data_IF_683590920242
#
_entry.id   IF_683590920242
#
_cell.length_a   1.000
_cell.length_b   1.000
_cell.length_c   1.000
_cell.angle_alpha   90.00
_cell.angle_beta   90.00
_cell.angle_gamma   90.00
#
_symmetry.space_group_name_H-M   'P 1'
#
loop_
_entity.id
_entity.type
_entity.pdbx_description
1 polymer ?
#
# COMPACT_ATOMS: atom_id res chain seq x y z
N UNK A 1 -55.35 -15.26 29.23
CA UNK A 1 -54.20 -15.68 29.00
C UNK A 1 -53.39 -15.10 27.94
N UNK A 2 -54.12 -15.10 26.45
CA UNK A 2 -53.28 -14.98 25.52
C UNK A 2 -53.52 -13.59 25.14
N UNK A 3 -54.20 -12.82 25.33
CA UNK A 3 -54.09 -11.47 24.76
C UNK A 3 -52.90 -10.73 25.77
N UNK A 4 -52.58 -11.20 26.73
CA UNK A 4 -51.30 -10.59 27.44
C UNK A 4 -49.82 -10.61 26.63
N UNK A 5 -49.32 -11.85 25.88
CA UNK A 5 -48.81 -11.98 24.84
C UNK A 5 -48.50 -11.12 23.62
N UNK A 6 -49.49 -11.30 23.12
CA UNK A 6 -49.72 -10.04 21.74
C UNK A 6 -49.38 -8.86 22.25
N UNK A 7 -49.94 -8.00 23.30
CA UNK A 7 -49.35 -7.25 23.67
C UNK A 7 -47.75 -6.68 24.15
N UNK A 8 -47.20 -7.93 24.25
CA UNK A 8 -45.71 -8.00 24.64
C UNK A 8 -44.84 -8.27 23.44
N UNK A 9 -45.26 -8.66 22.76
CA UNK A 9 -44.79 -9.07 21.53
C UNK A 9 -44.71 -8.04 20.30
N UNK A 10 -45.73 -7.17 20.19
CA UNK A 10 -46.57 -5.56 19.97
C UNK A 10 -45.33 -4.82 20.28
N UNK A 11 -44.94 -4.62 21.55
CA UNK A 11 -44.50 -3.64 22.39
C UNK A 11 -42.92 -3.96 22.22
N UNK A 12 -42.28 -4.83 21.54
CA UNK A 12 -40.92 -5.61 21.79
C UNK A 12 -40.66 -5.24 20.31
N UNK A 13 -41.53 -5.30 19.36
CA UNK A 13 -41.38 -5.53 17.96
C UNK A 13 -41.57 -3.60 17.90
N UNK A 14 -42.40 -2.73 18.06
CA UNK A 14 -42.12 -1.54 18.10
C UNK A 14 -40.75 -1.12 18.83
N UNK A 15 -40.25 -1.40 20.28
CA UNK A 15 -39.33 -1.15 20.41
C UNK A 15 -37.84 -1.66 19.81
N UNK A 16 -37.71 -2.61 19.08
CA UNK A 16 -36.45 -3.15 18.11
C UNK A 16 -36.34 -2.28 16.89
N UNK A 17 -37.86 -1.67 16.25
CA UNK A 17 -38.06 -1.23 14.96
C UNK A 17 -37.35 0.14 15.48
N UNK A 18 -37.70 1.16 16.45
CA UNK A 18 -37.32 2.35 17.08
C UNK A 18 -36.33 2.69 17.20
N UNK A 19 -35.34 2.08 17.93
CA UNK A 19 -33.68 1.75 18.09
C UNK A 19 -32.59 1.19 17.28
N UNK A 20 -32.92 0.27 16.56
CA UNK A 20 -32.32 -0.38 15.29
C UNK A 20 -32.32 0.92 14.40
N UNK A 21 -33.79 1.43 14.20
CA UNK A 21 -33.85 2.42 12.81
C UNK A 21 -32.87 3.63 13.30
N UNK A 22 -33.10 3.78 14.30
CA UNK A 22 -32.40 5.28 14.74
C UNK A 22 -30.98 5.45 15.26
N UNK A 23 -30.19 3.89 15.54
CA UNK A 23 -29.04 3.78 15.56
C UNK A 23 -27.96 3.35 14.61
N UNK A 24 -28.89 2.73 13.90
CA UNK A 24 -27.99 2.36 12.21
C UNK A 24 -28.08 2.99 11.55
N UNK A 25 -28.87 3.54 10.96
CA UNK A 25 -28.93 4.64 10.00
C UNK A 25 -27.81 5.95 10.29
N UNK A 26 -27.81 6.12 11.13
CA UNK A 26 -26.64 7.38 11.34
C UNK A 26 -25.27 6.61 11.24
N UNK A 27 -25.38 5.60 11.55
CA UNK A 27 -23.98 5.03 11.52
C UNK A 27 -23.30 4.22 10.18
N UNK A 28 -24.49 4.04 9.15
CA UNK A 28 -24.14 3.78 7.92
C UNK A 28 -23.98 4.89 7.08
N UNK A 29 -24.68 6.36 7.73
CA UNK A 29 -24.64 7.45 6.27
C UNK A 29 -22.96 7.64 7.05
N UNK A 30 -22.56 7.69 7.74
CA UNK A 30 -20.99 7.74 8.45
C UNK A 30 -20.24 6.90 8.10
N UNK A 31 -20.25 5.90 7.66
CA UNK A 31 -19.44 4.78 6.75
C UNK A 31 -19.43 5.26 5.81
N UNK A 32 -20.62 5.65 4.94
CA UNK A 32 -20.95 6.23 3.82
C UNK A 32 -19.79 7.49 3.12
N UNK A 33 -19.79 8.20 4.35
CA UNK A 33 -18.90 9.83 3.97
C UNK A 33 -17.56 9.47 4.13
N UNK A 34 -16.79 8.09 4.44
CA UNK A 34 -16.09 8.02 4.49
C UNK A 34 -15.34 7.60 3.29
N UNK A 35 -16.27 7.29 2.47
CA UNK A 35 -15.33 6.70 1.17
C UNK A 35 -15.26 7.59 0.32
N UNK A 36 -15.76 9.10 0.44
CA UNK A 36 -15.29 10.12 -0.46
C UNK A 36 -14.37 11.26 0.31
N UNK A 37 -13.77 10.84 1.79
CA UNK A 37 -12.86 11.29 2.45
C UNK A 37 -11.54 10.41 1.95
N UNK A 38 -11.57 9.57 1.46
CA UNK A 38 -10.01 8.96 1.29
C UNK A 38 -9.42 9.36 0.06
N UNK A 39 -10.40 10.06 -1.22
CA UNK A 39 -9.62 10.90 -2.13
C UNK A 39 -8.82 12.01 -2.03
N UNK A 40 -9.50 12.73 -0.61
CA UNK A 40 -8.60 14.21 -0.38
C UNK A 40 -7.32 13.39 0.48
N UNK A 41 -7.51 12.20 1.14
CA UNK A 41 -5.78 11.61 2.31
C UNK A 41 -4.73 11.27 1.52
N UNK A 42 -5.67 10.49 0.28
CA UNK A 42 -4.40 10.07 -0.70
C UNK A 42 -3.58 11.25 -1.46
N UNK A 43 -4.04 12.47 -1.45
CA UNK A 43 -3.33 13.76 -2.19
C UNK A 43 -2.66 14.08 -1.30
N UNK A 44 -3.08 14.36 -0.19
CA UNK A 44 -2.13 15.04 1.24
C UNK A 44 -0.74 13.80 1.74
N UNK A 45 -1.64 12.56 1.56
CA UNK A 45 -0.28 11.08 1.73
C UNK A 45 0.62 11.00 0.43
N UNK A 46 0.41 11.98 -0.96
CA UNK A 46 0.79 11.24 -1.63
C UNK A 46 2.32 12.98 -1.76
N UNK A 47 1.68 13.90 -1.17
CA UNK A 47 2.61 15.01 -0.91
C UNK A 47 3.43 14.56 0.23
N UNK A 48 3.28 13.92 1.47
CA UNK A 48 3.93 13.43 2.36
C UNK A 48 5.17 12.72 1.53
N UNK A 49 4.37 11.35 1.47
CA UNK A 49 5.56 10.33 0.30
C UNK A 49 6.49 10.84 -0.39
N UNK A 50 6.55 12.17 -1.25
CA UNK A 50 7.06 12.67 -1.78
C UNK A 50 8.42 13.14 -0.87
N UNK A 51 7.82 13.76 -0.26
CA UNK A 51 9.51 14.02 0.65
C UNK A 51 9.79 12.65 1.94
N UNK A 52 9.15 12.09 2.44
CA UNK A 52 9.48 11.06 3.44
C UNK A 52 10.13 9.86 2.73
N UNK A 53 9.91 9.69 1.36
CA UNK A 53 10.19 8.08 1.11
C UNK A 53 11.65 8.58 0.66
N UNK A 54 11.75 9.28 -0.27
CA UNK A 54 13.00 9.31 -0.28
C UNK A 54 14.20 9.88 0.93
N UNK A 55 13.78 10.19 1.96
CA UNK A 55 14.31 10.39 2.93
C UNK A 55 14.65 9.31 3.92
N UNK A 56 13.71 9.14 3.82
CA UNK A 56 14.01 7.04 4.64
C UNK A 56 15.00 6.52 3.62
N UNK A 57 15.59 6.02 2.20
CA UNK A 57 16.55 5.48 1.59
C UNK A 57 18.16 5.39 2.22
N UNK A 58 18.01 6.23 3.09
CA UNK A 58 20.11 6.31 3.14
C UNK A 58 19.95 5.62 4.73
N UNK A 59 18.82 5.93 5.01
CA UNK A 59 18.14 4.93 6.89
C UNK A 59 18.35 3.42 6.23
N UNK A 60 17.49 3.31 5.38
CA UNK A 60 17.27 1.73 5.15
C UNK A 60 18.79 1.20 4.12
N UNK A 61 19.29 2.03 3.49
CA UNK A 61 20.72 1.34 3.26
C UNK A 61 21.60 1.68 4.85
N UNK A 62 21.71 2.17 5.26
CA UNK A 62 22.64 2.17 6.50
C UNK A 62 21.68 0.43 7.66
N UNK A 63 20.39 0.32 7.42
CA UNK A 63 20.03 -1.21 8.36
C UNK A 63 20.77 -2.42 7.55
N UNK A 64 20.76 -2.13 6.56
CA UNK A 64 21.05 -3.39 5.62
C UNK A 64 22.63 -3.31 6.03
N UNK A 65 23.17 -2.14 5.54
CA UNK A 65 24.73 -2.56 6.07
C UNK A 65 25.05 -3.02 7.38
N UNK A 66 24.02 -3.18 8.46
CA UNK A 66 24.35 -3.30 9.66
C UNK A 66 24.08 -4.82 10.19
N UNK A 67 22.63 -5.12 9.10
CA UNK A 67 22.24 -6.33 9.27
C UNK A 67 22.56 -7.19 7.89
N UNK A 68 22.66 -7.33 7.34
CA UNK A 68 22.97 -7.87 5.94
C UNK A 68 22.23 -9.60 5.70
N UNK A 69 22.15 -10.04 6.61
CA UNK A 69 21.28 -11.50 6.72
C UNK A 69 19.74 -11.11 6.86
N UNK A 70 19.38 -10.08 7.60
CA UNK A 70 17.93 -9.32 7.56
C UNK A 70 17.17 -8.93 5.99
N UNK A 71 15.99 -10.12 5.79
CA UNK A 71 15.32 -10.06 4.44
C UNK A 71 14.62 -8.98 4.38
N UNK A 72 13.70 -8.81 5.60
CA UNK A 72 13.07 -7.66 5.98
C UNK A 72 13.72 -6.56 5.36
N UNK A 73 14.78 -5.92 5.81
CA UNK A 73 15.30 -5.00 5.98
C UNK A 73 15.19 -4.55 4.13
N UNK A 74 15.66 -5.51 3.07
CA UNK A 74 15.95 -5.25 1.97
C UNK A 74 14.24 -4.90 0.87
N UNK A 75 13.60 -6.52 1.92
CA UNK A 75 11.66 -6.19 1.16
C UNK A 75 11.41 -4.85 1.84
N UNK A 76 11.54 -4.02 2.73
CA UNK A 76 10.95 -2.83 3.32
C UNK A 76 11.41 -1.39 2.18
N UNK A 77 13.22 -1.81 1.66
CA UNK A 77 13.93 -0.97 1.20
C UNK A 77 13.18 -1.05 -0.37
N UNK A 78 12.92 -2.05 -0.71
CA UNK A 78 12.39 -2.65 -2.24
C UNK A 78 11.33 -1.88 -2.43
N UNK A 79 10.46 -1.96 -1.76
CA UNK A 79 8.49 -1.80 -0.98
C UNK A 79 8.62 -0.37 -1.33
N UNK A 80 9.28 0.32 -0.68
CA UNK A 80 9.19 1.77 -0.41
C UNK A 80 10.21 2.09 -1.92
N UNK A 81 11.09 2.30 -2.52
CA UNK A 81 11.13 2.53 -3.88
C UNK A 81 10.75 2.96 -4.75
N UNK A 82 9.36 1.18 -4.78
CA UNK A 82 9.04 0.82 -6.10
C UNK A 82 7.46 2.08 -5.73
N UNK A 83 7.17 2.11 -4.41
CA UNK A 83 6.45 2.77 -4.40
C UNK A 83 6.59 3.95 -4.96
N UNK A 84 7.79 4.91 -4.34
CA UNK A 84 7.95 6.12 -4.58
C UNK A 84 8.25 6.32 -6.57
N UNK A 85 8.95 5.41 -6.95
CA UNK A 85 8.93 5.38 -8.43
C UNK A 85 7.80 5.14 -9.18
N UNK A 86 6.98 4.43 -9.06
CA UNK A 86 5.61 4.26 -9.76
C UNK A 86 5.04 5.03 -8.95
N UNK A 87 4.44 5.32 -7.68
CA UNK A 87 3.53 6.02 -7.09
C UNK A 87 3.30 7.87 -7.69
N UNK A 88 4.76 8.06 -7.66
CA UNK A 88 5.10 9.27 -7.54
C UNK A 88 5.80 9.81 -8.79
N UNK A 89 7.22 9.07 -9.44
CA UNK A 89 8.09 9.68 -10.10
C UNK A 89 7.06 9.41 -11.44
N UNK A 90 6.24 8.28 -11.89
CA UNK A 90 5.57 7.91 -12.96
C UNK A 90 4.86 8.84 -13.31
N UNK A 91 3.80 9.04 -12.01
CA UNK A 91 2.45 9.90 -12.03
C UNK A 91 2.93 11.33 -12.49
N UNK A 92 4.02 11.96 -12.03
CA UNK A 92 4.68 13.15 -12.51
C UNK A 92 4.96 13.19 -14.05
N UNK A 93 5.78 11.80 -14.49
CA UNK A 93 6.25 11.78 -15.79
C UNK A 93 4.55 11.41 -16.68
N UNK A 94 3.72 11.11 -16.30
CA UNK A 94 2.48 11.20 -17.46
C UNK A 94 1.68 12.58 -17.49
N UNK A 95 2.11 13.43 -15.99
CA UNK A 95 1.00 14.58 -16.23
C UNK A 95 1.62 15.30 -17.21
N UNK A 96 3.14 15.76 -16.92
CA UNK A 96 4.07 16.25 -18.34
C UNK A 96 4.42 16.00 -19.36
N UNK A 97 3.56 14.40 -19.85
CA UNK A 97 3.65 13.87 -21.30
C UNK A 97 3.67 15.04 -22.61
N UNK A 98 2.32 15.66 -22.19
CA UNK A 98 2.29 16.13 -23.50
C UNK A 98 2.59 17.85 -23.03
N UNK A 99 2.98 18.35 -22.28
CA UNK A 99 3.31 19.84 -21.65
C UNK A 99 4.31 20.22 -21.97
N UNK A 100 5.70 19.32 -21.50
CA UNK A 100 7.01 19.21 -20.99
C UNK A 100 7.26 17.74 -21.28
N UNK A 101 7.83 17.20 -22.19
CA UNK A 101 8.35 15.70 -22.91
C UNK A 101 9.43 15.37 -21.93
N UNK A 102 10.74 16.78 -22.12
CA UNK A 102 12.51 16.65 -21.54
C UNK A 102 11.81 16.03 -19.81
N UNK A 103 11.01 17.10 -19.44
CA UNK A 103 10.74 16.67 -18.04
C UNK A 103 10.39 15.26 -17.83
N UNK A 104 9.04 15.11 -18.22
CA UNK A 104 8.50 13.71 -18.42
C UNK A 104 9.82 12.63 -18.18
N UNK A 105 10.19 12.65 -19.24
CA UNK A 105 11.57 11.84 -19.42
C UNK A 105 12.48 11.34 -18.21
N UNK A 106 12.94 12.92 -17.46
CA UNK A 106 13.81 12.67 -16.42
C UNK A 106 12.79 12.09 -15.51
N UNK A 107 11.83 11.86 -15.51
CA UNK A 107 10.85 11.27 -14.56
C UNK A 107 11.21 10.02 -14.48
N UNK A 108 10.73 9.51 -16.08
CA UNK A 108 11.00 8.29 -16.06
C UNK A 108 12.05 7.24 -15.88
N UNK A 109 13.17 8.10 -16.16
CA UNK A 109 14.48 7.87 -16.18
C UNK A 109 15.16 7.34 -14.62
N UNK A 110 14.56 8.29 -13.65
CA UNK A 110 14.55 8.60 -12.46
C UNK A 110 13.69 7.33 -11.55
N UNK A 111 12.81 6.90 -12.23
CA UNK A 111 11.51 5.76 -12.13
C UNK A 111 12.25 4.33 -12.36
N UNK A 112 12.69 4.57 -13.54
CA UNK A 112 13.68 3.52 -14.01
C UNK A 112 15.30 2.93 -13.18
N UNK A 113 15.67 3.86 -12.60
CA UNK A 113 16.80 3.50 -11.86
C UNK A 113 15.81 2.79 -10.61
N UNK A 114 15.19 3.84 -9.72
CA UNK A 114 14.88 3.08 -8.70
C UNK A 114 13.89 1.61 -8.67
N UNK A 115 13.51 1.01 -9.84
CA UNK A 115 12.92 0.32 -9.90
C UNK A 115 14.49 -0.85 -10.21
N UNK A 116 15.02 -0.96 -11.02
CA UNK A 116 16.64 -1.26 -11.15
C UNK A 116 16.92 -1.41 -9.64
N UNK A 117 17.28 -0.81 -8.97
CA UNK A 117 17.43 -0.99 -7.53
C UNK A 117 16.69 -1.61 -6.79
N UNK A 118 15.72 -1.71 -6.98
CA UNK A 118 14.61 -2.43 -6.42
C UNK A 118 14.31 -3.97 -6.41
N UNK A 119 14.80 -4.51 -7.50
CA UNK A 119 14.85 -5.41 -8.10
C UNK A 119 16.06 -6.21 -7.48
N UNK A 120 17.07 -5.34 -7.82
CA UNK A 120 18.33 -5.78 -6.70
C UNK A 120 17.85 -6.37 -5.47
N UNK A 121 18.10 -5.35 -4.31
CA UNK A 121 17.06 -5.95 -3.22
C UNK A 121 16.42 -7.04 -3.27
N UNK A 122 15.34 -7.12 -4.19
CA UNK A 122 14.25 -8.12 -3.89
C UNK A 122 15.36 -9.41 -3.89
N UNK A 123 16.27 -9.70 -5.02
CA UNK A 123 17.52 -10.69 -5.44
C UNK A 123 17.98 -10.90 -3.87
N UNK A 124 18.50 -9.80 -3.66
CA UNK A 124 19.12 -10.40 -2.02
C UNK A 124 18.28 -10.95 -0.84
N UNK A 125 17.19 -10.50 -0.98
CA UNK A 125 15.75 -10.71 0.21
C UNK A 125 15.59 -12.06 -0.01
N UNK A 126 15.60 -12.44 -1.63
CA UNK A 126 15.34 -13.94 -2.29
C UNK A 126 16.42 -14.93 -1.64
N UNK A 127 17.89 -14.39 -2.31
CA UNK A 127 19.09 -15.40 -1.52
C UNK A 127 19.15 -15.87 -0.23
N UNK A 128 18.38 -14.33 0.96
CA UNK A 128 18.71 -14.92 2.16
C UNK A 128 17.97 -16.01 2.06
N UNK A 129 16.56 -16.15 1.86
CA UNK A 129 15.23 -16.85 2.00
C UNK A 129 15.56 -18.28 1.58
N UNK A 130 16.72 -18.33 -0.01
CA UNK A 130 16.27 -19.20 -0.77
C UNK A 130 17.54 -19.62 -1.17
N UNK A 131 18.69 -20.02 -0.92
CA UNK A 131 19.93 -20.57 -1.14
C UNK A 131 20.39 -20.44 -2.71
N UNK A 132 21.08 -19.72 -2.77
CA UNK A 132 21.07 -19.31 -4.36
C UNK A 132 20.32 -19.05 -5.39
N UNK A 133 18.88 -18.56 -4.90
CA UNK A 133 18.20 -18.43 -5.35
C UNK A 133 18.47 -17.89 -7.18
N UNK A 134 19.01 -16.56 -7.09
CA UNK A 134 19.53 -15.60 -8.34
C UNK A 134 19.86 -16.68 -9.35
N UNK A 135 21.13 -17.39 -8.93
CA UNK A 135 22.20 -17.96 -9.57
C UNK A 135 21.38 -19.16 -10.15
N UNK A 136 20.61 -19.98 -9.34
CA UNK A 136 19.11 -21.01 -9.50
C UNK A 136 18.37 -20.25 -10.63
N UNK A 137 17.63 -19.64 -10.63
CA UNK A 137 17.09 -18.80 -11.51
C UNK A 137 17.64 -18.38 -13.27
N UNK A 138 18.94 -17.69 -12.58
CA UNK A 138 19.88 -17.54 -14.07
C UNK A 138 19.85 -18.83 -14.81
N UNK A 139 20.32 -20.07 -14.14
CA UNK A 139 20.68 -21.59 -14.49
C UNK A 139 19.28 -21.94 -15.22
N UNK A 140 18.18 -21.51 -15.39
CA UNK A 140 16.71 -22.12 -15.61
C UNK A 140 16.17 -23.49 -14.71
N UNK A 141 17.11 -23.71 -13.27
CA UNK A 141 16.51 -24.60 -12.67
C UNK A 141 15.26 -24.65 -12.13
N UNK A 142 14.63 -25.91 -11.62
CA UNK A 142 13.53 -25.74 -11.13
C UNK A 142 13.32 -25.41 -9.82
N UNK A 143 13.14 -23.89 -9.25
CA UNK A 143 12.83 -23.57 -8.34
C UNK A 143 11.75 -24.17 -7.67
N UNK A 144 11.82 -25.02 -6.85
CA UNK A 144 10.76 -25.46 -5.54
C UNK A 144 10.43 -24.71 -4.14
N UNK A 145 9.44 -23.86 -4.43
CA UNK A 145 8.93 -22.64 -2.99
C UNK A 145 8.47 -23.85 -2.18
N UNK A 146 8.93 -24.50 -1.27
CA UNK A 146 8.77 -25.31 -0.08
C UNK A 146 7.91 -24.03 0.59
#
# INVERSE_FOLDING_TARGET
MLMSYVLHFQYMNNFINTYFSKSITPLLIILSLNGCAINNNMMIGSEVAEITLPLSFESQKRKIQKNPGNQLFYLNASKSRITYAYGILMEKGDRLMYSDYYKSRDYYSKSLDLFVISRNYLFNALDIKYENFVQRMRNKEDILFE
#
